data_IF_794799993312
#
_entry.id   IF_794799993312
#
_cell.length_a   1.000
_cell.length_b   1.000
_cell.length_c   1.000
_cell.angle_alpha   90.00
_cell.angle_beta   90.00
_cell.angle_gamma   90.00
#
_symmetry.space_group_name_H-M   'P 1'
#
loop_
_entity.id
_entity.type
_entity.pdbx_description
1 polymer ?
#
# COMPACT_ATOMS: atom_id res chain seq x y z
N UNK A 1 10.44 40.77 -5.51
CA UNK A 1 9.28 40.11 -5.32
C UNK A 1 9.21 39.19 -3.82
N UNK A 2 8.29 39.34 -3.16
CA UNK A 2 8.50 38.34 -1.54
C UNK A 2 7.05 37.49 -1.86
N UNK A 3 7.42 36.33 -1.56
CA UNK A 3 6.85 35.56 -1.46
C UNK A 3 5.78 35.23 -0.37
N UNK A 4 4.27 35.10 -0.84
CA UNK A 4 3.42 35.39 0.07
C UNK A 4 3.87 34.67 1.10
N UNK A 5 2.67 34.75 2.66
CA UNK A 5 2.34 34.07 3.39
C UNK A 5 1.97 32.79 3.46
N UNK A 6 1.27 32.56 2.36
CA UNK A 6 0.62 31.29 2.16
C UNK A 6 2.19 30.19 1.62
N UNK A 7 3.17 30.92 0.80
CA UNK A 7 4.37 30.32 -0.20
C UNK A 7 5.01 29.47 1.17
N UNK A 8 5.15 30.86 2.11
CA UNK A 8 6.45 30.52 3.51
C UNK A 8 5.83 29.59 4.05
N UNK A 9 3.98 29.42 4.56
CA UNK A 9 3.75 28.49 5.30
C UNK A 9 3.70 27.08 5.05
N UNK A 10 3.45 26.96 3.80
CA UNK A 10 4.00 25.71 2.22
C UNK A 10 5.41 25.31 2.62
N UNK A 11 5.92 26.60 2.61
CA UNK A 11 7.91 25.89 2.96
C UNK A 11 8.08 25.31 4.10
N UNK A 12 7.73 26.30 5.61
CA UNK A 12 7.66 25.41 7.00
C UNK A 12 6.78 24.52 6.90
N UNK A 13 5.87 23.92 6.48
CA UNK A 13 5.17 22.37 6.24
C UNK A 13 5.94 21.94 5.63
N UNK A 14 6.69 22.38 4.59
CA UNK A 14 7.74 21.30 3.79
C UNK A 14 9.37 21.19 4.58
N UNK A 15 9.62 22.49 5.52
CA UNK A 15 10.91 22.07 6.63
C UNK A 15 10.49 21.38 7.56
N UNK A 16 9.75 20.80 7.68
CA UNK A 16 9.19 19.72 9.23
C UNK A 16 8.93 18.45 8.65
N UNK A 17 8.86 18.10 7.00
CA UNK A 17 9.10 16.97 6.20
C UNK A 17 10.69 17.33 5.68
N UNK A 18 11.71 17.63 6.60
CA UNK A 18 12.87 17.44 6.33
C UNK A 18 13.22 16.53 7.65
N UNK A 19 13.88 15.65 7.03
CA UNK A 19 15.16 14.83 7.62
C UNK A 19 14.97 13.26 7.24
N UNK A 20 15.59 13.28 6.42
CA UNK A 20 16.15 11.90 5.86
C UNK A 20 16.32 11.60 4.79
N UNK A 21 17.52 11.67 3.83
CA UNK A 21 17.68 11.47 2.52
C UNK A 21 18.53 9.79 2.35
N UNK A 22 18.20 9.24 1.14
CA UNK A 22 18.33 7.90 1.27
C UNK A 22 19.08 7.28 -0.22
N UNK A 23 20.19 6.82 -0.24
CA UNK A 23 20.51 6.39 -1.40
C UNK A 23 21.13 4.43 -1.52
N UNK A 24 20.72 3.93 -2.78
CA UNK A 24 20.78 3.00 -2.61
C UNK A 24 21.91 2.31 -3.96
N UNK A 25 23.14 1.41 -3.45
CA UNK A 25 24.22 1.21 -4.59
C UNK A 25 23.73 0.14 -5.11
N UNK A 26 24.08 -0.45 -6.15
CA UNK A 26 24.15 -1.75 -7.07
C UNK A 26 25.07 -1.31 -8.48
N UNK A 27 25.62 -2.36 -9.26
CA UNK A 27 26.99 -2.23 -9.72
C UNK A 27 26.52 -1.39 -11.25
N UNK A 28 25.46 -0.85 -11.67
CA UNK A 28 25.98 0.36 -12.72
C UNK A 28 25.03 1.50 -12.30
N UNK A 29 26.07 2.39 -12.75
CA UNK A 29 25.63 3.74 -12.47
C UNK A 29 26.58 4.08 -10.56
N UNK A 30 28.06 4.06 -11.15
CA UNK A 30 29.12 5.22 -10.19
C UNK A 30 28.73 6.58 -10.67
N UNK A 31 28.03 7.09 -9.73
CA UNK A 31 28.65 8.65 -8.83
C UNK A 31 28.05 8.63 -7.24
N UNK A 32 28.77 9.44 -5.93
CA UNK A 32 28.90 9.55 -5.11
C UNK A 32 28.23 10.26 -4.44
N UNK A 33 27.21 11.00 -4.60
CA UNK A 33 26.22 12.00 -4.00
C UNK A 33 24.33 11.70 -4.41
N UNK A 34 24.19 10.87 -4.63
CA UNK A 34 22.51 10.79 -5.27
C UNK A 34 21.70 10.18 -3.67
N UNK A 35 20.16 11.34 -3.99
CA UNK A 35 19.81 10.89 -2.62
C UNK A 35 18.62 11.17 -3.37
N UNK A 36 16.77 10.38 -2.87
CA UNK A 36 15.40 10.53 -2.62
C UNK A 36 15.42 10.96 -1.24
N UNK A 37 13.99 11.76 -0.84
CA UNK A 37 14.17 12.25 0.08
C UNK A 37 12.81 11.22 0.83
N UNK A 38 13.10 10.71 2.13
CA UNK A 38 12.03 9.49 2.95
C UNK A 38 10.96 9.87 2.66
N UNK A 39 10.39 10.74 2.39
CA UNK A 39 8.98 10.45 2.25
C UNK A 39 8.19 9.64 0.69
N UNK A 40 9.34 9.23 0.01
CA UNK A 40 9.10 8.44 -1.20
C UNK A 40 9.16 7.10 -1.28
N UNK A 41 8.13 6.22 -1.69
CA UNK A 41 7.67 5.27 -1.35
C UNK A 41 8.08 4.01 -1.96
N UNK A 42 8.72 3.01 -1.47
CA UNK A 42 9.81 2.06 -2.34
C UNK A 42 9.03 0.76 -1.93
N UNK A 43 8.94 -0.20 -2.59
CA UNK A 43 8.59 -1.59 -3.24
C UNK A 43 10.23 -2.09 -2.68
N UNK A 44 10.26 -3.31 -1.66
CA UNK A 44 10.76 -4.11 -1.41
C UNK A 44 10.98 -5.68 -0.80
N UNK A 45 11.42 -6.13 -0.97
CA UNK A 45 11.51 -8.02 -0.31
C UNK A 45 12.27 -7.90 0.88
N UNK A 46 12.21 -8.17 1.84
CA UNK A 46 12.71 -8.25 3.08
C UNK A 46 13.09 -9.73 3.51
N UNK A 47 13.82 -10.34 3.19
CA UNK A 47 13.78 -12.14 3.85
C UNK A 47 12.47 -12.71 2.67
N UNK A 48 12.55 -12.26 1.61
CA UNK A 48 11.04 -13.17 0.78
C UNK A 48 9.86 -12.59 0.67
N UNK A 49 10.19 -11.37 1.51
CA UNK A 49 8.68 -10.84 2.14
C UNK A 49 8.21 -9.28 1.36
N UNK A 50 7.34 -9.32 0.20
CA UNK A 50 7.66 -8.31 -0.09
C UNK A 50 6.59 -7.05 0.00
N UNK A 51 6.99 -5.59 0.57
CA UNK A 51 6.23 -4.95 1.08
C UNK A 51 6.59 -3.42 0.58
N UNK A 52 5.54 -2.63 0.91
CA UNK A 52 5.57 -1.19 0.32
C UNK A 52 6.00 -0.08 1.80
N UNK A 53 6.66 0.66 1.81
CA UNK A 53 6.71 1.78 2.60
C UNK A 53 7.52 2.90 2.06
N UNK A 54 7.10 3.92 2.54
CA UNK A 54 8.18 5.24 3.13
C UNK A 54 9.06 4.71 3.42
N UNK A 55 10.57 5.09 2.29
CA UNK A 55 11.59 5.28 2.61
C UNK A 55 12.30 5.45 3.78
N UNK A 56 12.03 6.39 4.83
CA UNK A 56 12.01 6.75 5.68
C UNK A 56 11.31 5.29 7.18
N UNK A 57 10.43 4.86 6.75
CA UNK A 57 9.82 3.99 7.47
C UNK A 57 10.85 2.79 7.36
N UNK A 58 11.03 2.14 6.34
CA UNK A 58 11.88 1.25 5.95
C UNK A 58 12.94 1.63 6.59
N UNK A 59 13.96 2.83 6.62
CA UNK A 59 15.28 3.22 7.16
C UNK A 59 14.96 2.69 9.16
N UNK A 60 14.11 3.27 9.41
CA UNK A 60 14.03 3.10 10.76
C UNK A 60 13.62 1.75 11.25
N UNK A 61 12.83 0.36 10.08
CA UNK A 61 12.69 -1.05 10.38
C UNK A 61 14.43 -1.39 10.43
N UNK A 62 15.22 -1.07 9.33
CA UNK A 62 16.25 -1.54 8.81
C UNK A 62 17.62 -1.44 10.31
N UNK A 63 17.69 0.10 10.75
CA UNK A 63 18.30 0.83 11.86
C UNK A 63 18.07 -0.76 13.07
N UNK A 64 16.87 -0.32 13.31
CA UNK A 64 16.39 -1.56 14.43
C UNK A 64 16.97 -2.94 14.67
N UNK A 65 17.07 -3.42 13.62
CA UNK A 65 17.33 -5.03 12.82
C UNK A 65 18.73 -4.83 12.64
N UNK A 66 19.32 -3.99 12.50
CA UNK A 66 20.94 -4.72 11.87
C UNK A 66 21.84 -3.23 12.25
N UNK A 67 23.17 -3.44 12.96
CA UNK A 67 23.72 -3.22 13.10
C UNK A 67 23.98 -1.74 11.85
N UNK A 68 24.54 -0.45 12.10
CA UNK A 68 24.94 0.51 11.70
C UNK A 68 26.12 1.08 11.98
N UNK A 69 26.64 1.86 10.89
CA UNK A 69 28.30 2.58 11.20
C UNK A 69 27.51 3.90 10.65
N UNK A 70 27.84 4.77 11.64
CA UNK A 70 27.89 6.31 11.39
C UNK A 70 29.69 6.96 11.36
N UNK A 71 29.66 7.32 9.73
CA UNK A 71 30.87 8.17 9.51
C UNK A 71 30.91 9.48 10.26
N UNK A 72 32.50 9.87 9.56
CA UNK A 72 32.35 11.20 10.11
C UNK A 72 31.71 12.71 9.61
N UNK A 73 31.43 12.23 8.22
CA UNK A 73 30.78 13.42 7.31
C UNK A 73 29.11 12.95 7.45
N UNK A 74 28.74 12.29 8.80
CA UNK A 74 27.40 12.25 9.02
C UNK A 74 26.55 11.04 8.76
N UNK A 75 26.96 10.87 7.41
CA UNK A 75 26.30 9.42 6.86
C UNK A 75 26.12 8.24 7.70
N UNK A 76 24.98 7.61 7.82
CA UNK A 76 24.39 6.35 8.47
C UNK A 76 24.49 5.43 7.44
N UNK A 77 24.98 4.48 7.46
CA UNK A 77 25.56 3.40 6.66
C UNK A 77 24.71 1.94 7.53
N UNK A 78 23.76 1.56 6.61
CA UNK A 78 23.26 0.14 6.56
C UNK A 78 23.43 -1.37 6.54
N UNK A 79 24.15 -2.47 6.90
CA UNK A 79 24.38 -3.67 5.63
C UNK A 79 23.11 -4.60 5.60
N UNK A 80 21.82 -4.54 4.97
CA UNK A 80 20.82 -5.17 5.12
C UNK A 80 21.01 -6.37 4.61
N UNK A 81 21.15 -7.06 5.45
CA UNK A 81 20.76 -8.68 4.84
C UNK A 81 19.69 -8.94 4.74
N UNK A 82 19.31 -9.77 2.87
CA UNK A 82 17.88 -10.12 2.93
C UNK A 82 17.27 -8.86 2.19
N UNK A 83 17.55 -7.43 2.19
CA UNK A 83 16.90 -6.81 1.35
C UNK A 83 17.17 -6.84 -0.32
N UNK A 84 16.24 -6.53 -0.61
CA UNK A 84 16.25 -7.04 -2.19
C UNK A 84 14.89 -5.28 -2.80
N UNK A 85 15.60 -4.75 -3.77
CA UNK A 85 14.63 -3.81 -3.86
C UNK A 85 13.93 -4.22 -5.46
N UNK A 86 13.26 -3.38 -6.36
CA UNK A 86 13.06 -3.86 -7.77
C UNK A 86 14.32 -2.47 -8.61
N UNK A 87 14.93 -3.29 -9.57
CA UNK A 87 15.72 -2.11 -10.24
C UNK A 87 15.33 -2.66 -11.85
N UNK A 88 15.89 -1.56 -12.82
CA UNK A 88 16.01 -1.88 -13.67
C UNK A 88 17.10 -2.27 -14.55
N UNK A 89 17.06 -3.31 -15.16
CA UNK A 89 18.33 -3.84 -15.80
C UNK A 89 18.10 -4.11 -16.91
N UNK A 90 18.78 -3.46 -17.68
CA UNK A 90 18.35 -3.55 -19.33
C UNK A 90 16.87 -3.46 -19.29
N UNK A 91 15.79 -3.86 -20.29
CA UNK A 91 14.48 -3.35 -20.22
C UNK A 91 13.60 -4.44 -19.43
N UNK A 92 14.40 -4.85 -18.53
CA UNK A 92 13.54 -6.01 -17.36
C UNK A 92 13.97 -5.26 -16.14
N UNK A 93 12.36 -5.52 -15.10
CA UNK A 93 12.32 -5.23 -13.80
C UNK A 93 13.07 -6.05 -12.91
N UNK A 94 13.77 -6.31 -12.25
CA UNK A 94 14.42 -7.68 -11.17
C UNK A 94 14.41 -7.17 -9.82
N UNK A 95 14.06 -7.94 -8.87
CA UNK A 95 14.66 -7.67 -7.74
C UNK A 95 15.62 -8.00 -7.34
N UNK A 96 17.10 -6.52 -6.88
CA UNK A 96 17.88 -7.00 -6.63
C UNK A 96 18.44 -6.63 -5.06
N UNK A 97 19.50 -7.44 -4.62
CA UNK A 97 19.73 -7.60 -3.45
C UNK A 97 20.59 -6.23 -2.97
N UNK A 98 20.25 -5.57 -2.38
CA UNK A 98 20.56 -3.94 -1.95
C UNK A 98 22.07 -4.53 -0.82
N UNK A 99 23.41 -4.00 -1.44
CA UNK A 99 24.38 -3.98 -0.82
C UNK A 99 24.40 -3.53 0.55
N UNK A 100 23.84 -1.87 0.69
CA UNK A 100 24.26 -1.20 1.16
C UNK A 100 22.88 -0.01 1.39
N UNK A 101 22.45 0.47 2.19
CA UNK A 101 21.49 1.39 2.68
C UNK A 101 22.25 2.42 3.07
N UNK A 102 21.83 3.38 2.63
CA UNK A 102 22.97 5.01 3.00
C UNK A 102 21.76 5.92 3.13
N UNK A 103 22.23 6.75 4.27
CA UNK A 103 20.87 8.09 5.24
C UNK A 103 22.00 8.81 5.61
N UNK A 104 21.43 10.40 5.39
CA UNK A 104 22.23 11.63 5.49
C UNK A 104 21.41 12.79 5.61
N UNK A 105 21.55 13.47 5.98
CA UNK A 105 21.25 15.01 6.04
C UNK A 105 22.09 16.06 4.56
N UNK A 106 20.94 16.71 4.07
CA UNK A 106 21.41 17.61 2.83
C UNK A 106 20.75 18.58 3.08
N UNK A 107 21.60 19.77 2.32
CA UNK A 107 20.52 21.11 2.47
C UNK A 107 20.53 21.32 0.99
N UNK A 108 21.22 20.36 -0.09
CA UNK A 108 21.12 20.53 -1.72
C UNK A 108 19.64 20.68 -1.71
N UNK A 109 19.17 21.55 -3.05
CA UNK A 109 17.78 21.93 -3.01
C UNK A 109 17.10 20.59 -3.76
N UNK A 110 15.67 20.34 -3.62
CA UNK A 110 15.13 19.17 -3.75
C UNK A 110 13.96 19.50 -4.84
N UNK A 111 14.18 18.42 -5.99
CA UNK A 111 13.55 18.77 -7.50
C UNK A 111 11.87 17.38 -7.10
N UNK A 112 10.92 17.68 -7.52
CA UNK A 112 10.22 16.91 -7.09
C UNK A 112 9.38 17.10 -8.85
N UNK A 113 9.44 15.65 -9.13
CA UNK A 113 9.30 14.96 -10.89
C UNK A 113 8.07 14.56 -10.52
N UNK A 114 6.86 14.94 -11.37
CA UNK A 114 5.86 14.36 -11.37
C UNK A 114 5.19 13.84 -12.89
N UNK A 115 5.02 12.54 -12.99
CA UNK A 115 4.37 11.67 -13.93
C UNK A 115 3.39 12.00 -14.04
N UNK A 116 2.85 11.02 -15.18
CA UNK A 116 0.99 10.55 -15.05
C UNK A 116 0.95 9.40 -14.05
N UNK A 117 1.86 8.54 -14.10
CA UNK A 117 1.77 7.61 -13.40
C UNK A 117 2.22 7.75 -11.38
N UNK A 118 3.12 8.70 -11.13
CA UNK A 118 3.93 8.82 -9.72
C UNK A 118 4.59 9.90 -10.10
N UNK A 119 4.72 10.31 -8.62
CA UNK A 119 6.31 11.38 -8.16
C UNK A 119 7.39 10.92 -7.54
N UNK A 120 7.88 11.33 -7.49
CA UNK A 120 9.43 11.07 -7.05
C UNK A 120 9.99 12.82 -6.47
N UNK A 121 10.37 13.02 -5.39
CA UNK A 121 11.49 14.22 -4.82
C UNK A 121 12.49 13.50 -4.35
N UNK A 122 13.47 14.21 -5.21
CA UNK A 122 15.21 14.28 -5.19
C UNK A 122 16.53 15.15 -5.43
N UNK A 123 17.41 14.92 -5.05
CA UNK A 123 18.31 16.16 -5.10
C UNK A 123 18.79 16.21 -6.68
N UNK A 124 19.29 17.15 -7.22
CA UNK A 124 19.37 17.58 -9.00
C UNK A 124 20.79 16.50 -9.17
N UNK A 125 21.13 16.22 -8.13
CA UNK A 125 23.00 15.02 -8.73
C UNK A 125 22.27 13.28 -8.96
N UNK A 126 20.97 13.37 -8.01
CA UNK A 126 20.33 12.03 -8.60
C UNK A 126 20.06 11.54 -9.92
N UNK A 127 20.33 10.72 -10.66
CA UNK A 127 20.04 10.77 -11.60
C UNK A 127 18.66 9.74 -11.73
N UNK A 128 17.80 10.19 -12.88
CA UNK A 128 16.94 9.44 -13.55
C UNK A 128 16.84 8.62 -14.60
N UNK A 129 16.12 7.63 -15.17
CA UNK A 129 16.31 7.08 -16.34
C UNK A 129 15.48 7.74 -17.49
N UNK A 130 15.65 7.62 -18.52
CA UNK A 130 15.56 8.42 -19.90
C UNK A 130 15.49 7.38 -20.70
N UNK A 131 14.88 7.41 -21.93
CA UNK A 131 15.40 6.72 -23.73
C UNK A 131 15.09 8.30 -24.36
N UNK A 132 16.41 7.52 -24.95
CA UNK A 132 16.91 8.45 -25.89
C UNK A 132 17.45 6.99 -26.84
N UNK A 133 16.60 7.41 -28.66
CA UNK A 133 17.30 6.56 -29.94
C UNK A 133 17.37 4.65 -29.42
N UNK A 134 15.70 4.63 -28.62
CA UNK A 134 16.16 3.33 -28.05
C UNK A 134 17.26 2.88 -27.24
N UNK A 135 17.92 3.62 -26.15
CA UNK A 135 18.58 2.97 -25.21
C UNK A 135 18.30 3.65 -24.14
N UNK A 136 18.35 2.93 -22.86
CA UNK A 136 18.45 3.66 -21.75
C UNK A 136 19.49 4.80 -21.19
N UNK A 137 19.18 5.99 -20.89
CA UNK A 137 20.32 6.77 -20.35
C UNK A 137 19.62 6.99 -19.09
N UNK A 138 21.32 7.67 -18.36
CA UNK A 138 21.03 8.92 -17.41
C UNK A 138 20.56 10.27 -17.41
N UNK A 139 19.74 10.14 -16.77
CA UNK A 139 18.81 11.35 -16.83
C UNK A 139 18.84 12.63 -15.82
N UNK A 140 19.66 14.09 -15.93
CA UNK A 140 19.62 14.86 -14.84
C UNK A 140 17.87 15.15 -14.54
N UNK A 141 17.50 15.34 -13.21
CA UNK A 141 16.08 15.77 -13.07
C UNK A 141 15.74 16.80 -13.57
N UNK A 142 16.68 18.27 -13.73
CA UNK A 142 16.49 19.55 -13.99
C UNK A 142 16.37 19.70 -15.75
N UNK A 143 16.70 18.56 -16.63
CA UNK A 143 16.59 18.42 -17.80
C UNK A 143 15.13 16.84 -18.22
N UNK A 144 14.66 16.72 -17.49
CA UNK A 144 13.56 15.60 -17.08
C UNK A 144 12.31 16.40 -18.46
N UNK A 145 11.78 15.97 -19.48
CA UNK A 145 10.93 15.72 -20.50
C UNK A 145 10.63 14.42 -20.71
N UNK A 146 11.04 13.18 -20.42
CA UNK A 146 10.51 12.36 -20.20
C UNK A 146 11.36 11.09 -19.29
N UNK A 147 10.41 10.70 -18.63
CA UNK A 147 11.04 9.80 -17.56
C UNK A 147 10.81 8.67 -18.09
N UNK A 148 11.51 7.27 -17.78
CA UNK A 148 11.18 5.71 -18.14
C UNK A 148 10.45 5.72 -16.16
N UNK A 149 8.90 4.79 -16.88
CA UNK A 149 8.28 4.48 -15.78
C UNK A 149 8.33 3.13 -16.06
N UNK A 150 7.63 2.06 -15.05
CA UNK A 150 7.60 0.58 -15.19
C UNK A 150 6.10 0.58 -16.14
N UNK A 151 6.08 -0.37 -16.55
CA UNK A 151 4.62 -1.02 -17.71
C UNK A 151 4.32 -1.98 -17.05
N UNK A 152 5.21 -2.90 -15.65
CA UNK A 152 4.28 -4.19 -15.34
C UNK A 152 5.54 -4.21 -14.27
N UNK A 153 5.43 -4.61 -12.74
CA UNK A 153 6.41 -5.12 -11.88
C UNK A 153 5.80 -6.20 -11.40
N UNK A 154 6.48 -7.39 -11.43
CA UNK A 154 6.30 -8.69 -10.20
C UNK A 154 5.97 -8.56 -9.45
N UNK A 155 4.28 -9.07 -9.30
CA UNK A 155 3.99 -9.74 -7.80
C UNK A 155 4.72 -10.34 -6.90
N UNK A 156 4.68 -10.65 -5.56
CA UNK A 156 5.22 -11.40 -4.77
C UNK A 156 4.30 -12.56 -4.81
N UNK A 157 5.24 -13.86 -4.03
CA UNK A 157 4.37 -15.21 -3.96
C UNK A 157 3.94 -15.95 -2.92
N UNK A 158 3.89 -14.91 -1.71
CA UNK A 158 4.16 -14.86 -0.39
C UNK A 158 2.53 -16.06 -0.20
N UNK A 159 2.96 -16.32 0.77
CA UNK A 159 1.61 -17.92 0.77
C UNK A 159 0.67 -17.31 1.80
N UNK A 160 -0.65 -17.72 1.05
CA UNK A 160 -1.63 -16.79 1.78
C UNK A 160 -2.11 -17.52 3.02
N UNK A 161 -1.40 -17.01 4.00
CA UNK A 161 -1.84 -17.40 5.43
C UNK A 161 -1.48 -15.92 6.19
N UNK A 162 -1.83 -15.33 6.78
CA UNK A 162 -1.69 -14.53 8.16
C UNK A 162 -2.21 -15.18 9.46
N UNK A 163 -0.95 -15.40 10.03
CA UNK A 163 -1.10 -16.00 11.09
C UNK A 163 -1.20 -14.65 12.38
N UNK A 164 -2.71 -15.11 13.41
CA UNK A 164 -3.09 -14.02 13.89
C UNK A 164 -2.79 -14.31 15.34
N UNK A 165 -1.62 -14.99 15.80
CA UNK A 165 -1.00 -15.66 17.09
C UNK A 165 -0.72 -14.54 17.89
N UNK A 166 0.18 -13.43 17.10
CA UNK A 166 0.50 -11.77 17.71
C UNK A 166 -0.92 -11.05 18.36
N UNK A 167 -2.19 -11.74 17.66
CA UNK A 167 -3.35 -10.73 18.02
C UNK A 167 -3.78 -10.77 19.15
N UNK A 168 -3.20 -12.34 19.65
CA UNK A 168 -3.61 -12.48 21.41
C UNK A 168 -2.83 -11.42 22.51
N UNK A 169 -1.73 -10.69 21.74
CA UNK A 169 -0.89 -10.01 22.91
C UNK A 169 -1.80 -8.50 22.86
N UNK A 170 -2.33 -7.88 21.38
CA UNK A 170 -3.20 -7.09 21.49
C UNK A 170 -4.51 -6.73 22.15
N UNK A 171 -5.24 -8.38 22.40
CA UNK A 171 -6.70 -8.53 22.60
C UNK A 171 -7.30 -8.41 24.46
N UNK A 172 -5.66 -8.73 24.92
CA UNK A 172 -5.23 -8.32 26.92
C UNK A 172 -7.16 -8.70 27.46
N UNK A 173 -7.81 -9.08 26.66
CA UNK A 173 -8.82 -9.67 27.48
C UNK A 173 -9.43 -11.09 27.71
N UNK A 174 -9.97 -10.84 29.01
CA UNK A 174 -10.68 -12.43 29.81
C UNK A 174 -11.05 -13.33 28.75
N UNK A 175 -11.66 -12.38 27.98
CA UNK A 175 -12.44 -12.84 26.88
C UNK A 175 -12.19 -13.86 25.85
N UNK A 176 -10.79 -13.69 25.72
CA UNK A 176 -10.48 -14.90 24.38
C UNK A 176 -9.45 -15.70 24.93
N UNK A 177 -9.49 -16.84 24.69
CA UNK A 177 -8.66 -17.99 24.75
C UNK A 177 -8.09 -18.37 23.69
N UNK A 178 -7.05 -19.24 23.44
CA UNK A 178 -6.44 -20.58 22.54
C UNK A 178 -7.36 -21.46 22.75
N UNK A 179 -7.83 -22.35 21.87
CA UNK A 179 -8.29 -23.87 21.95
C UNK A 179 -7.05 -25.06 22.14
N UNK A 180 -7.21 -26.14 22.96
CA UNK A 180 -6.60 -26.74 23.30
C UNK A 180 -5.52 -27.53 21.79
N UNK A 181 -5.97 -27.21 20.67
CA UNK A 181 -5.00 -27.79 19.77
C UNK A 181 -4.34 -26.52 19.37
N UNK A 182 -4.65 -25.37 19.77
CA UNK A 182 -3.58 -24.62 19.26
C UNK A 182 -3.90 -23.50 17.64
N UNK A 183 -4.86 -24.20 17.35
CA UNK A 183 -5.55 -23.84 15.95
C UNK A 183 -6.39 -22.69 15.96
N UNK A 184 -7.26 -22.47 17.00
CA UNK A 184 -8.16 -21.46 17.04
C UNK A 184 -8.34 -20.64 18.28
N UNK A 185 -8.51 -18.64 17.96
CA UNK A 185 -9.05 -18.38 19.15
C UNK A 185 -10.72 -18.47 19.34
N UNK A 186 -10.47 -18.97 20.91
CA UNK A 186 -12.58 -19.17 21.13
C UNK A 186 -12.52 -17.77 22.01
N UNK A 187 -13.87 -17.04 21.40
CA UNK A 187 -13.90 -15.76 21.69
C UNK A 187 -15.06 -16.26 22.24
N UNK A 188 -15.44 -15.67 23.95
CA UNK A 188 -16.72 -15.70 23.92
C UNK A 188 -17.55 -13.87 23.88
N UNK A 189 -18.41 -14.59 22.58
CA UNK A 189 -19.33 -13.56 23.17
C UNK A 189 -20.80 -13.87 23.24
N UNK A 190 -21.85 -12.93 24.39
CA UNK A 190 -22.63 -12.96 25.53
C UNK A 190 -23.51 -14.46 25.36
N UNK A 191 -23.87 -15.15 23.77
CA UNK A 191 -24.95 -15.98 24.00
C UNK A 191 -24.16 -17.40 23.35
N UNK A 192 -22.93 -17.07 22.63
CA UNK A 192 -22.28 -18.35 22.08
C UNK A 192 -20.72 -18.63 21.53
N UNK A 193 -19.96 -19.24 22.33
CA UNK A 193 -18.32 -19.27 22.30
C UNK A 193 -18.16 -19.74 20.84
N UNK A 194 -17.44 -18.84 19.71
CA UNK A 194 -16.83 -18.65 18.76
C UNK A 194 -16.04 -18.97 18.73
N UNK A 195 -14.99 -19.49 17.26
CA UNK A 195 -14.06 -20.49 17.35
C UNK A 195 -13.35 -19.64 15.95
N UNK A 196 -12.06 -18.77 15.79
CA UNK A 196 -11.56 -17.86 14.87
C UNK A 196 -10.77 -18.77 14.50
N UNK A 197 -10.76 -19.32 13.24
CA UNK A 197 -9.11 -19.60 13.15
C UNK A 197 -7.69 -18.69 13.09
N UNK A 198 -6.47 -19.36 13.86
CA UNK A 198 -5.28 -18.35 14.10
C UNK A 198 -4.73 -18.15 12.93
N UNK A 199 -4.79 -19.28 11.61
CA UNK A 199 -4.07 -19.19 10.62
C UNK A 199 -5.23 -18.68 9.76
N UNK A 200 -5.72 -17.97 9.14
CA UNK A 200 -6.51 -17.27 8.25
C UNK A 200 -6.16 -17.38 6.98
N UNK A 201 -6.59 -18.41 5.88
CA UNK A 201 -6.44 -18.57 4.63
C UNK A 201 -6.71 -17.08 3.94
N UNK A 202 -5.86 -16.78 3.63
CA UNK A 202 -5.93 -15.62 2.22
C UNK A 202 -6.71 -16.43 0.80
N UNK A 203 -8.06 -16.04 0.79
CA UNK A 203 -8.54 -16.65 -0.41
C UNK A 203 -9.34 -15.30 -1.06
N UNK A 204 -9.82 -15.44 -2.79
CA UNK A 204 -9.91 -14.45 -3.51
C UNK A 204 -11.03 -13.52 -2.90
N UNK A 205 -12.07 -14.76 -2.37
CA UNK A 205 -13.47 -14.09 -1.54
C UNK A 205 -13.00 -12.66 -0.29
N UNK A 206 -12.02 -13.41 0.55
CA UNK A 206 -11.80 -12.36 1.49
C UNK A 206 -10.72 -11.70 1.09
N UNK A 207 -9.84 -11.49 0.28
CA UNK A 207 -9.49 -10.35 -0.91
C UNK A 207 -10.18 -9.58 -1.14
N UNK A 208 -11.16 -9.90 -1.90
CA UNK A 208 -12.21 -8.89 -2.65
C UNK A 208 -13.10 -8.17 -1.61
N UNK A 209 -13.45 -8.82 -0.11
CA UNK A 209 -13.96 -8.06 0.95
C UNK A 209 -13.38 -7.22 1.47
N UNK A 210 -12.05 -7.19 1.52
CA UNK A 210 -11.00 -6.26 1.71
C UNK A 210 -11.51 -5.58 1.32
N UNK A 211 -11.18 -5.29 -0.21
CA UNK A 211 -11.11 -4.36 -1.60
C UNK A 211 -12.36 -2.96 -1.53
N UNK A 212 -13.59 -4.09 -1.19
CA UNK A 212 -14.46 -3.48 -1.51
C UNK A 212 -14.84 -2.67 0.73
N UNK A 213 -14.35 -3.29 1.55
CA UNK A 213 -14.04 -2.79 2.83
C UNK A 213 -13.42 -1.01 2.64
N UNK A 214 -11.63 -1.12 1.69
CA UNK A 214 -11.00 -0.32 1.64
C UNK A 214 -11.80 1.26 0.72
N UNK A 215 -12.74 0.59 -0.69
CA UNK A 215 -13.81 1.41 -1.18
C UNK A 215 -14.44 1.84 0.31
N UNK A 216 -15.49 1.51 0.75
CA UNK A 216 -16.62 2.01 1.22
C UNK A 216 -16.95 1.69 2.73
N UNK A 217 -16.45 0.56 3.14
CA UNK A 217 -16.23 -0.03 4.63
C UNK A 217 -15.77 1.32 5.46
N UNK A 218 -16.77 1.40 6.69
CA UNK A 218 -16.14 2.30 7.76
C UNK A 218 -16.19 1.51 9.02
N UNK A 219 -15.41 1.81 10.05
CA UNK A 219 -15.74 1.25 11.25
C UNK A 219 -17.09 1.90 12.62
N UNK A 220 -17.67 1.01 13.08
CA UNK A 220 -18.04 1.52 13.90
C UNK A 220 -18.40 1.09 15.19
N UNK A 221 -17.86 2.51 16.16
CA UNK A 221 -17.80 2.57 17.30
C UNK A 221 -19.25 3.59 18.13
N UNK A 222 -20.57 2.70 18.62
CA UNK A 222 -21.67 3.10 19.04
C UNK A 222 -21.77 2.51 20.23
N UNK A 223 -21.94 3.28 20.97
CA UNK A 223 -22.44 2.62 22.48
C UNK A 223 -21.89 1.46 23.10
N UNK A 224 -20.10 1.71 23.08
CA UNK A 224 -19.50 0.53 23.09
C UNK A 224 -19.49 -0.79 22.00
N UNK A 225 -20.20 -0.62 21.30
CA UNK A 225 -20.66 -1.65 20.47
C UNK A 225 -19.31 -1.24 18.59
N UNK A 226 -17.77 -2.43 18.73
CA UNK A 226 -17.07 -2.46 17.81
C UNK A 226 -17.83 -3.27 16.94
N UNK A 227 -17.60 -2.66 15.54
CA UNK A 227 -17.93 -3.29 14.48
C UNK A 227 -17.79 -2.73 13.24
N UNK A 228 -17.87 -2.99 12.02
CA UNK A 228 -17.68 -2.82 10.17
C UNK A 228 -19.21 -2.36 9.93
N UNK A 229 -18.96 -1.52 8.87
CA UNK A 229 -20.21 -1.30 8.21
C UNK A 229 -19.67 -1.15 6.85
N UNK A 230 -20.68 -1.62 5.30
CA UNK A 230 -20.55 -1.64 4.16
C UNK A 230 -21.14 -0.87 3.71
N UNK A 231 -21.40 0.31 2.90
CA UNK A 231 -21.88 1.13 2.26
C UNK A 231 -22.81 0.89 1.21
N UNK A 232 -22.39 -0.06 -0.04
CA UNK A 232 -22.26 -0.60 -1.37
C UNK A 232 -22.85 -1.96 -1.01
N UNK A 233 -24.26 -2.63 -0.45
CA UNK A 233 -24.79 -3.73 -0.02
C UNK A 233 -25.62 -3.64 -1.23
N UNK A 234 -25.49 -3.13 -2.07
CA UNK A 234 -26.90 -3.22 -3.09
C UNK A 234 -26.78 -4.57 -4.45
N UNK A 235 -26.22 -4.94 -4.84
CA UNK A 235 -25.74 -6.08 -5.84
C UNK A 235 -25.52 -7.15 -5.50
N UNK A 236 -26.55 -8.17 -5.83
CA UNK A 236 -26.47 -9.65 -5.39
C UNK A 236 -25.41 -10.47 -5.60
N UNK A 237 -24.26 -10.34 -6.20
CA UNK A 237 -23.30 -10.61 -6.26
C UNK A 237 -22.24 -10.43 -5.14
N UNK A 238 -22.21 -9.15 -4.45
CA UNK A 238 -21.87 -8.22 -3.58
C UNK A 238 -22.30 -8.49 -2.08
N UNK A 239 -23.68 -8.86 -2.14
CA UNK A 239 -24.28 -9.37 -1.09
C UNK A 239 -23.99 -11.00 -1.08
N UNK A 240 -23.80 -12.13 -1.47
CA UNK A 240 -23.53 -13.30 -1.47
C UNK A 240 -21.52 -13.32 -1.36
N UNK A 241 -20.87 -12.61 -1.71
CA UNK A 241 -19.16 -12.68 -1.24
C UNK A 241 -19.99 -12.61 0.47
N UNK A 242 -20.51 -11.11 0.59
CA UNK A 242 -20.27 -10.85 2.00
C UNK A 242 -20.19 -11.98 2.97
N UNK A 243 -21.70 -12.16 2.95
CA UNK A 243 -22.48 -12.86 3.55
C UNK A 243 -21.67 -14.57 3.68
N UNK A 244 -21.28 -15.14 2.45
CA UNK A 244 -20.27 -16.18 2.42
C UNK A 244 -18.73 -16.10 2.77
N UNK A 245 -18.34 -14.68 3.46
CA UNK A 245 -16.78 -14.32 3.62
C UNK A 245 -17.49 -14.19 5.81
N UNK A 246 -18.64 -13.44 5.74
CA UNK A 246 -18.66 -13.47 7.19
C UNK A 246 -19.45 -14.70 7.82
N UNK A 247 -19.68 -15.29 7.11
CA UNK A 247 -20.32 -16.87 8.12
C UNK A 247 -18.90 -17.37 8.15
N UNK A 248 -17.94 -17.53 7.26
CA UNK A 248 -16.33 -18.06 7.89
C UNK A 248 -16.16 -17.26 9.00
N UNK A 249 -16.46 -16.18 9.38
CA UNK A 249 -15.81 -15.33 10.59
C UNK A 249 -17.22 -15.61 11.71
N UNK A 250 -18.17 -16.55 11.66
CA UNK A 250 -19.14 -16.80 12.53
C UNK A 250 -20.03 -15.49 12.97
N UNK A 251 -19.94 -14.46 11.85
CA UNK A 251 -20.92 -13.23 12.26
C UNK A 251 -22.13 -13.15 11.51
N UNK A 252 -23.32 -12.37 11.66
CA UNK A 252 -24.20 -12.27 11.25
C UNK A 252 -24.16 -11.09 10.52
N UNK A 253 -24.85 -10.66 9.83
CA UNK A 253 -25.72 -9.03 8.98
C UNK A 253 -26.81 -8.98 9.24
N UNK A 254 -26.65 -7.58 9.74
CA UNK A 254 -28.21 -6.86 9.78
C UNK A 254 -27.87 -5.91 8.34
N UNK A 255 -29.04 -5.42 7.87
CA UNK A 255 -28.99 -4.52 6.86
C UNK A 255 -29.38 -3.03 7.28
N UNK A 256 -29.52 -1.70 6.72
CA UNK A 256 -30.41 -0.63 7.09
C UNK A 256 -30.19 -0.25 5.82
N UNK A 257 -31.23 1.13 5.60
CA UNK A 257 -30.93 2.13 4.67
C UNK A 257 -31.60 0.93 3.34
N UNK A 258 -32.65 0.50 3.75
CA UNK A 258 -33.76 -0.33 2.86
C UNK A 258 -32.91 -1.89 2.02
N UNK A 259 -31.83 -2.10 2.64
CA UNK A 259 -30.93 -3.28 2.34
C UNK A 259 -30.05 -2.79 1.53
N UNK A 260 -29.35 -1.75 1.93
CA UNK A 260 -28.09 -0.75 0.95
C UNK A 260 -27.13 -0.78 1.48
N UNK A 261 -26.98 -0.97 2.58
CA UNK A 261 -25.56 -0.76 3.88
C UNK A 261 -26.06 -1.95 4.95
N UNK A 262 -25.02 -3.07 4.81
CA UNK A 262 -24.44 -4.10 5.46
C UNK A 262 -23.93 -3.37 6.70
N UNK A 263 -24.49 -3.86 8.39
CA UNK A 263 -23.92 -3.73 9.18
C UNK A 263 -23.27 -4.98 10.07
N UNK A 264 -22.21 -4.97 10.34
CA UNK A 264 -21.40 -6.30 11.52
C UNK A 264 -21.25 -5.91 12.95
N UNK A 265 -22.46 -6.12 13.82
CA UNK A 265 -21.67 -6.24 14.47
C UNK A 265 -20.74 -7.32 15.60
N UNK A 266 -19.74 -7.35 15.07
CA UNK A 266 -18.53 -8.44 14.86
C UNK A 266 -17.36 -7.78 15.58
N UNK A 267 -17.03 -7.92 17.17
CA UNK A 267 -15.67 -7.69 18.20
C UNK A 267 -14.31 -7.99 17.17
N UNK A 268 -14.56 -9.50 16.92
CA UNK A 268 -12.96 -10.04 16.66
C UNK A 268 -13.26 -9.77 14.97
N UNK A 269 -13.83 -9.30 14.28
CA UNK A 269 -13.94 -9.21 13.12
C UNK A 269 -13.16 -7.88 12.86
N UNK A 270 -13.86 -7.03 13.73
CA UNK A 270 -13.06 -5.52 13.66
C UNK A 270 -11.63 -5.39 14.06
N UNK A 271 -11.58 -5.89 15.58
CA UNK A 271 -9.95 -6.40 15.62
C UNK A 271 -8.81 -7.35 14.80
N UNK A 272 -9.77 -8.25 13.72
CA UNK A 272 -8.86 -8.73 13.27
C UNK A 272 -8.27 -7.42 11.96
N UNK A 273 -9.42 -6.95 11.18
CA UNK A 273 -8.99 -6.04 10.31
C UNK A 273 -7.86 -4.75 10.80
N UNK A 274 -8.36 -4.36 12.14
CA UNK A 274 -7.31 -3.35 12.66
C UNK A 274 -5.80 -4.18 12.76
N UNK A 275 -5.85 -5.28 13.19
CA UNK A 275 -4.61 -5.57 13.14
C UNK A 275 -3.69 -6.27 11.77
N UNK A 276 -4.77 -6.44 10.68
CA UNK A 276 -4.30 -6.73 9.52
C UNK A 276 -4.29 -5.23 8.84
N UNK A 277 -4.15 -4.33 9.84
CA UNK A 277 -3.93 -2.73 9.10
C UNK A 277 -4.85 -1.86 8.31
N UNK A 278 -6.23 -2.33 8.42
CA UNK A 278 -7.17 -1.85 8.02
C UNK A 278 -7.78 -0.42 8.62
N UNK A 279 -7.74 0.34 8.06
CA UNK A 279 -7.83 2.18 8.95
C UNK A 279 -9.15 2.19 8.38
N UNK A 280 -9.58 3.45 9.19
CA UNK A 280 -11.16 4.17 8.65
C UNK A 280 -10.78 5.26 8.70
N UNK A 281 -11.50 6.26 7.73
CA UNK A 281 -11.26 7.75 7.70
C UNK A 281 -11.01 7.58 5.70
N UNK A 282 -11.96 7.85 5.30
CA UNK A 282 -11.85 8.35 3.41
C UNK A 282 -10.32 8.83 3.57
N UNK A 283 -9.83 9.98 4.17
CA UNK A 283 -8.89 10.43 3.52
C UNK A 283 -7.57 9.71 4.21
N UNK A 284 -7.86 9.03 5.38
CA UNK A 284 -6.69 7.96 5.66
C UNK A 284 -6.33 6.38 5.29
N UNK A 285 -7.55 5.78 4.21
CA UNK A 285 -7.73 4.93 3.77
C UNK A 285 -6.24 4.36 3.26
N UNK A 286 -5.41 3.53 3.00
CA UNK A 286 -4.51 2.70 2.03
C UNK A 286 -4.79 1.57 2.19
N UNK A 287 -4.09 1.03 1.25
CA UNK A 287 -3.52 -0.87 1.17
C UNK A 287 -2.63 -1.11 2.05
N UNK A 288 -3.12 -2.27 2.95
CA UNK A 288 -1.59 -2.70 3.72
C UNK A 288 -0.50 -3.07 3.05
N UNK A 289 0.69 -2.76 3.76
CA UNK A 289 1.68 -2.92 2.74
C UNK A 289 1.90 -4.84 2.89
N UNK A 290 1.33 -5.93 3.36
CA UNK A 290 1.48 -7.07 3.01
C UNK A 290 0.37 -7.83 1.87
N UNK A 291 -0.22 -6.44 1.07
CA UNK A 291 -1.32 -7.09 0.01
C UNK A 291 -0.31 -7.11 -1.20
N UNK A 292 0.47 -6.03 -1.12
CA UNK A 292 1.60 -5.92 -2.16
C UNK A 292 2.44 -7.18 -2.29
N UNK A 293 2.78 -8.52 -1.46
CA UNK A 293 3.44 -9.17 -1.90
C UNK A 293 2.78 -10.54 -1.97
N UNK A 294 1.86 -10.38 -2.25
CA UNK A 294 0.69 -11.35 -2.83
C UNK A 294 0.82 -11.84 -4.13
N UNK A 295 0.64 -13.02 -4.65
CA UNK A 295 0.14 -13.33 -5.93
C UNK A 295 -1.24 -12.70 -6.76
N UNK A 296 -1.03 -12.60 -7.65
CA UNK A 296 -1.76 -11.96 -8.86
C UNK A 296 -3.15 -11.81 -8.60
N UNK A 297 -4.08 -13.02 -8.57
CA UNK A 297 -4.95 -13.61 -8.19
C UNK A 297 -5.33 -12.60 -7.18
N UNK A 298 -5.20 -12.90 -6.02
CA UNK A 298 -5.69 -12.32 -5.01
C UNK A 298 -5.33 -10.65 -4.89
N UNK A 299 -4.64 -10.01 -5.58
CA UNK A 299 -4.32 -8.39 -5.59
C UNK A 299 -5.51 -8.63 -6.66
N UNK A 300 -5.60 -9.16 -7.82
CA UNK A 300 -6.98 -8.76 -8.79
C UNK A 300 -8.29 -9.07 -8.30
N UNK A 301 -8.04 -9.89 -7.31
CA UNK A 301 -9.34 -9.82 -6.43
C UNK A 301 -10.01 -8.69 -5.15
N UNK A 302 -8.50 -8.53 -4.28
CA UNK A 302 -8.71 -6.97 -4.17
C UNK A 302 -8.91 -5.86 -5.08
N UNK A 303 -8.56 -5.48 -6.00
CA UNK A 303 -8.95 -4.78 -6.85
C UNK A 303 -10.53 -4.71 -7.29
N UNK A 304 -10.85 -5.94 -7.33
CA UNK A 304 -12.22 -6.37 -8.32
C UNK A 304 -13.42 -6.24 -6.98
N UNK A 305 -12.94 -6.38 -5.66
CA UNK A 305 -13.87 -5.85 -4.30
C UNK A 305 -13.63 -3.93 -4.90
N UNK A 306 -12.40 -3.47 -4.53
CA UNK A 306 -12.38 -2.38 -4.80
C UNK A 306 -13.11 -1.50 -5.62
N UNK A 307 -12.89 -1.83 -7.04
CA UNK A 307 -13.76 -1.33 -7.82
C UNK A 307 -15.62 -1.95 -8.11
N UNK A 308 -16.10 -2.93 -7.08
CA UNK A 308 -17.09 -3.42 -7.19
C UNK A 308 -18.16 -2.01 -5.73
N UNK A 309 -17.02 -2.04 -5.06
CA UNK A 309 -18.07 -0.63 -4.29
C UNK A 309 -17.87 0.61 -4.31
N UNK A 310 -16.77 1.34 -4.87
CA UNK A 310 -16.49 2.75 -5.65
C UNK A 310 -16.46 2.70 -7.25
N UNK A 311 -16.36 1.83 -8.08
CA UNK A 311 -16.49 2.14 -9.18
C UNK A 311 -17.57 1.92 -10.17
N UNK A 312 -17.12 2.61 -11.15
CA UNK A 312 -18.23 3.54 -12.53
C UNK A 312 -17.76 3.27 -13.71
N UNK A 313 -18.58 2.27 -14.26
CA UNK A 313 -18.64 1.89 -15.65
C UNK A 313 -18.89 3.43 -16.28
N UNK A 314 -17.64 3.87 -17.12
CA UNK A 314 -18.63 4.94 -18.24
C UNK A 314 -17.51 5.12 -19.46
N UNK A 315 -18.36 5.17 -20.33
CA UNK A 315 -17.90 5.45 -21.84
C UNK A 315 -16.99 4.50 -21.94
N UNK A 316 -17.06 2.96 -21.45
CA UNK A 316 -15.97 1.98 -21.89
C UNK A 316 -14.69 1.93 -20.92
N UNK A 317 -14.96 2.96 -19.70
CA UNK A 317 -13.62 3.02 -19.29
C UNK A 317 -14.31 2.52 -17.72
N UNK A 318 -13.86 1.63 -17.06
CA UNK A 318 -13.76 1.76 -15.25
C UNK A 318 -13.15 2.63 -14.85
N UNK A 319 -13.75 3.92 -13.75
CA UNK A 319 -13.63 4.87 -13.19
C UNK A 319 -13.78 4.37 -11.78
N UNK A 320 -12.73 4.74 -10.91
CA UNK A 320 -13.08 4.54 -9.03
C UNK A 320 -12.46 6.15 -8.75
N UNK A 321 -13.31 6.58 -7.27
CA UNK A 321 -12.36 7.66 -6.88
C UNK A 321 -11.85 7.79 -5.48
N UNK A 322 -11.12 8.57 -4.93
CA UNK A 322 -11.04 8.93 -3.93
C UNK A 322 -10.53 10.01 -2.96
N UNK A 323 -10.69 9.87 -1.64
CA UNK A 323 -10.20 11.41 -1.07
C UNK A 323 -8.70 10.94 -0.52
N UNK A 324 -7.92 10.25 -0.40
CA UNK A 324 -6.90 9.59 0.17
C UNK A 324 -5.77 9.44 -1.05
N UNK A 325 -4.66 10.76 -0.99
CA UNK A 325 -3.81 10.37 -1.94
C UNK A 325 -3.02 9.35 -1.92
N UNK A 326 -2.92 8.57 -0.99
CA UNK A 326 -2.33 7.39 -0.10
C UNK A 326 -3.11 6.03 -0.91
N UNK A 327 -4.29 5.98 -0.50
CA UNK A 327 -5.23 4.50 -1.30
C UNK A 327 -4.90 5.00 -2.21
N UNK A 328 -4.67 5.79 -3.60
CA UNK A 328 -4.25 6.32 -4.81
C UNK A 328 -3.13 5.81 -5.58
N UNK A 329 -2.46 5.87 -4.77
CA UNK A 329 -1.18 5.57 -4.92
C UNK A 329 -0.88 4.00 -4.82
N UNK A 330 -1.47 3.77 -3.45
CA UNK A 330 -1.44 2.45 -3.95
C UNK A 330 -2.08 1.06 -4.98
N UNK A 331 -3.20 1.93 -5.10
CA UNK A 331 -4.14 1.23 -6.40
C UNK A 331 -3.55 1.06 -7.75
N UNK A 332 -2.59 2.34 -7.86
CA UNK A 332 -2.01 2.47 -9.50
C UNK A 332 -1.18 1.40 -9.31
N UNK A 333 -0.42 1.48 -8.22
CA UNK A 333 0.59 0.42 -8.04
C UNK A 333 0.07 -1.08 -7.78
N UNK A 334 -0.75 -1.17 -7.45
CA UNK A 334 -1.66 -3.10 -7.55
C UNK A 334 -2.01 -2.84 -9.12
N UNK A 335 -2.19 -2.18 -9.80
CA UNK A 335 -2.51 -2.06 -11.10
C UNK A 335 -1.90 -2.59 -11.79
N UNK A 336 -0.13 -2.21 -11.49
CA UNK A 336 1.04 -2.39 -12.23
C UNK A 336 1.16 -3.38 -12.04
N UNK A 337 1.14 -4.26 -10.93
CA UNK A 337 1.05 -5.89 -10.84
C UNK A 337 0.58 -6.77 -11.71
N UNK A 338 -0.50 -5.78 -12.07
CA UNK A 338 -1.44 -6.43 -13.08
C UNK A 338 -1.24 -6.63 -14.65
N UNK A 339 -0.23 -5.26 -15.02
CA UNK A 339 0.23 -4.62 -16.28
C UNK A 339 -0.65 -3.73 -16.42
N UNK A 340 -1.55 -3.40 -15.63
CA UNK A 340 -2.67 -2.42 -16.14
C UNK A 340 -2.31 -1.03 -15.90
N UNK A 341 -2.66 -0.04 -17.21
CA UNK A 341 -1.67 1.37 -17.10
C UNK A 341 -3.42 1.56 -16.66
N UNK A 342 -3.19 2.32 -15.73
CA UNK A 342 -4.25 3.17 -15.20
C UNK A 342 -3.99 4.86 -15.13
N UNK A 343 -4.84 6.01 -15.58
CA UNK A 343 -4.77 7.36 -15.32
C UNK A 343 -4.91 7.96 -14.32
N UNK A 344 -4.51 8.77 -13.32
CA UNK A 344 -4.73 9.48 -12.38
C UNK A 344 -5.22 10.99 -12.51
N UNK A 345 -5.98 11.26 -12.16
CA UNK A 345 -6.74 13.08 -12.16
C UNK A 345 -6.70 13.39 -11.06
N UNK A 346 -6.34 14.95 -10.52
CA UNK A 346 -7.02 14.85 -9.50
C UNK A 346 -8.47 15.82 -9.89
N UNK A 347 -9.52 16.27 -9.15
CA UNK A 347 -10.58 17.23 -9.50
C UNK A 347 -10.88 17.75 -7.95
N UNK A 348 -11.57 18.20 -7.47
CA UNK A 348 -11.95 19.13 -6.13
C UNK A 348 -12.17 18.48 -5.27
N UNK A 349 -12.74 17.59 -5.38
CA UNK A 349 -13.49 16.40 -5.02
C UNK A 349 -12.49 15.50 -4.49
N UNK A 350 -11.13 14.92 -4.86
CA UNK A 350 -10.08 14.56 -4.60
C UNK A 350 -9.11 13.47 -5.47
N UNK A 351 -9.35 12.12 -6.16
CA UNK A 351 -8.58 11.78 -6.50
C UNK A 351 -9.57 10.95 -7.84
N UNK A 352 -9.84 10.53 -9.30
CA UNK A 352 -10.10 9.87 -9.79
C UNK A 352 -9.14 8.95 -10.90
N UNK A 353 -9.32 7.59 -10.53
CA UNK A 353 -8.36 6.45 -11.21
C UNK A 353 -9.11 5.73 -12.22
N UNK A 354 -8.87 6.15 -13.75
CA UNK A 354 -9.68 5.81 -14.77
C UNK A 354 -8.67 4.84 -15.41
N UNK A 355 -9.10 3.07 -15.84
CA UNK A 355 -8.81 2.50 -16.25
C UNK A 355 -9.34 2.18 -17.75
N UNK A 356 -8.41 2.56 -18.79
CA UNK A 356 -9.32 2.04 -20.41
C UNK A 356 -9.55 0.99 -20.57
N UNK A 357 -11.05 0.95 -21.19
CA UNK A 357 -11.21 -0.65 -21.51
C UNK A 357 -11.23 -0.90 -22.83
N UNK A 358 -10.63 -0.08 -24.14
CA UNK A 358 -9.60 -0.70 -24.78
C UNK A 358 -8.43 -1.43 -24.47
N UNK A 359 -8.57 -2.52 -23.94
CA UNK A 359 -7.66 -3.93 -23.96
C UNK A 359 -7.01 -4.06 -25.19
N UNK A 360 -5.91 -3.33 -24.80
CA UNK A 360 -4.36 -3.41 -25.96
C UNK A 360 -4.77 -4.74 -26.64
N UNK A 361 -5.68 -5.02 -27.98
CA UNK A 361 -5.14 -5.68 -28.92
C UNK A 361 -3.69 -6.28 -28.66
N UNK A 362 -3.33 -7.74 -28.10
CA UNK A 362 -1.75 -7.88 -29.01
C UNK A 362 -1.69 -7.94 -30.32
N UNK A 363 -1.14 -6.92 -30.49
CA UNK A 363 -0.83 -7.23 -31.97
C UNK A 363 0.54 -8.11 -31.66
#
# INVERSE_FOLDING_TARGET
MELSTNQLEFLEKCEEARKLAFSFKNPLILHHYDSVTGDNEILYSLNGKLRKAKISELYNLLKNRFKYTKRSDGKEIIKPSGLKVFCLHKSKIKLTKVKTFISHFTEKPIIGIKTEFSEVKLTNDHSLISISDNLICPLKPSDAKFVCSPNKISSGSEAPVINLKKLNLLLQEKSISISQDGNYFSVKNKKKKILVPINIKINQDLMAFFGMWVADGCYMYRKGREGIRLSSYKDPETKKLIKKVLLSFGSSITTTDEGITAVVCNKTLFRIMNYLGFVDGSKAKFVPSWVFGLQKNLIAAFLRGYFSGDGTVSKGDINASTVSNQLKKDLMTLLLFLGIRAKQREDGSGWKISINGKIYKKI
#
